data_IF_890898919767
#
_entry.id   IF_890898919767
#
_cell.length_a   1.000
_cell.length_b   1.000
_cell.length_c   1.000
_cell.angle_alpha   90.00
_cell.angle_beta   90.00
_cell.angle_gamma   90.00
#
_symmetry.space_group_name_H-M   'P 1'
#
loop_
_entity.id
_entity.type
_entity.pdbx_description
1 polymer ?
#
# COMPACT_ATOMS: atom_id res chain seq x y z
N UNK A 1 17.40 -13.44 6.45
CA UNK A 1 16.43 -13.33 7.21
C UNK A 1 16.42 -11.57 6.86
N UNK A 2 17.07 -11.07 5.99
CA UNK A 2 17.03 -9.66 5.18
C UNK A 2 15.89 -9.77 3.56
N UNK A 3 16.07 -11.18 3.61
CA UNK A 3 15.41 -11.06 2.08
C UNK A 3 13.52 -11.38 2.65
N UNK A 4 13.11 -12.23 3.34
CA UNK A 4 11.96 -12.15 3.78
C UNK A 4 10.88 -10.80 4.07
N UNK A 5 11.65 -9.98 4.72
CA UNK A 5 11.11 -8.67 4.83
C UNK A 5 10.55 -7.76 3.66
N UNK A 6 11.93 -7.97 2.81
CA UNK A 6 11.64 -7.48 1.29
C UNK A 6 10.61 -7.62 0.52
N UNK A 7 10.66 -8.81 0.40
CA UNK A 7 8.94 -9.82 0.26
C UNK A 7 7.75 -9.49 0.72
N UNK A 8 7.50 -9.45 1.90
CA UNK A 8 6.31 -9.10 2.80
C UNK A 8 5.98 -7.46 2.76
N UNK A 9 7.33 -6.73 2.47
CA UNK A 9 6.86 -5.88 2.02
C UNK A 9 6.47 -5.11 0.70
N UNK A 10 6.90 -5.64 -0.20
CA UNK A 10 6.49 -5.61 -1.54
C UNK A 10 5.22 -6.04 -2.00
N UNK A 11 4.58 -7.21 -1.08
CA UNK A 11 3.33 -7.82 -1.02
C UNK A 11 2.14 -7.35 -0.15
N UNK A 12 2.62 -6.17 0.66
CA UNK A 12 1.93 -5.48 1.18
C UNK A 12 1.63 -4.13 0.10
N UNK A 13 2.43 -3.82 -0.28
CA UNK A 13 2.45 -2.73 -1.57
C UNK A 13 1.39 -3.30 -2.66
N UNK A 14 1.51 -4.31 -2.86
CA UNK A 14 0.70 -4.78 -3.91
C UNK A 14 -0.77 -5.28 -3.76
N UNK A 15 -1.04 -5.80 -2.55
CA UNK A 15 -2.33 -5.54 -1.84
C UNK A 15 -2.90 -4.31 -1.73
N UNK A 16 -2.41 -3.18 -1.57
CA UNK A 16 -3.38 -2.15 -1.26
C UNK A 16 -3.39 -1.44 -2.50
N UNK A 17 -1.81 -1.27 -3.00
CA UNK A 17 -1.89 -0.66 -4.88
C UNK A 17 -3.16 -1.45 -5.60
N UNK A 18 -3.51 -2.81 -5.60
CA UNK A 18 -3.99 -3.45 -6.75
C UNK A 18 -5.54 -2.98 -5.62
N UNK A 19 -5.75 -3.37 -4.82
CA UNK A 19 -7.10 -3.05 -4.42
C UNK A 19 -7.58 -1.49 -5.19
N UNK A 20 -6.97 -0.95 -5.22
CA UNK A 20 -7.29 0.83 -5.65
C UNK A 20 -7.36 0.74 -7.10
N UNK A 21 -7.06 -0.47 -7.76
CA UNK A 21 -6.63 -0.43 -9.07
C UNK A 21 -5.44 -0.01 -9.65
N UNK A 22 -4.47 0.11 -8.73
CA UNK A 22 -3.15 0.86 -9.67
C UNK A 22 -2.42 -0.08 -10.15
N UNK A 23 -1.46 -0.14 -11.02
CA UNK A 23 -0.46 -1.31 -11.31
C UNK A 23 0.64 -1.45 -10.72
N UNK A 24 1.29 -2.85 -11.24
CA UNK A 24 2.74 -3.15 -10.63
C UNK A 24 3.76 -2.10 -10.39
N UNK A 25 3.72 -1.42 -11.18
CA UNK A 25 5.00 0.31 -11.47
C UNK A 25 4.56 0.86 -10.49
N UNK A 26 3.69 0.99 -9.30
CA UNK A 26 3.57 1.70 -8.44
C UNK A 26 4.08 1.35 -6.92
N UNK A 27 4.74 2.00 -6.40
CA UNK A 27 5.02 2.12 -5.12
C UNK A 27 4.32 2.73 -3.55
N UNK A 28 4.49 2.43 -2.81
CA UNK A 28 4.08 3.51 -1.36
C UNK A 28 5.34 3.96 -1.15
N UNK A 29 5.34 5.50 -0.88
CA UNK A 29 5.77 6.04 -0.15
C UNK A 29 5.24 6.75 1.48
N UNK A 30 4.03 6.93 1.42
CA UNK A 30 3.64 7.15 2.99
C UNK A 30 2.33 6.24 2.98
N UNK A 31 1.83 5.90 4.13
CA UNK A 31 0.86 5.43 4.40
C UNK A 31 -0.11 5.74 5.71
N UNK A 32 -0.91 6.22 5.59
CA UNK A 32 -1.50 6.63 7.36
C UNK A 32 -2.89 5.80 7.52
N UNK A 33 -3.43 4.88 8.32
CA UNK A 33 -4.63 4.50 8.38
C UNK A 33 -5.59 5.48 8.94
N UNK A 34 -6.90 5.40 8.53
CA UNK A 34 -8.04 6.02 8.70
C UNK A 34 -8.77 5.10 9.77
N UNK A 35 -10.06 6.07 9.90
CA UNK A 35 -11.02 5.57 10.39
C UNK A 35 -11.63 4.31 10.63
N UNK A 36 -11.72 4.27 8.89
CA UNK A 36 -12.60 3.51 8.28
C UNK A 36 -11.75 2.97 6.98
N UNK A 37 -10.38 3.01 6.94
CA UNK A 37 -9.58 2.65 5.60
C UNK A 37 -8.36 3.21 6.12
N UNK A 38 -7.57 3.66 4.57
CA UNK A 38 -6.21 4.24 4.48
C UNK A 38 -6.05 5.18 3.47
N UNK A 39 -5.26 5.93 3.68
CA UNK A 39 -4.58 6.99 2.65
C UNK A 39 -3.38 7.52 2.83
N UNK A 40 -2.35 7.83 1.57
CA UNK A 40 -1.18 7.49 1.56
C UNK A 40 -0.93 8.74 -0.17
N UNK A 41 0.85 8.51 0.05
CA UNK A 41 1.26 8.58 -1.39
C UNK A 41 1.81 7.90 -1.97
N UNK A 42 1.59 7.86 -3.00
CA UNK A 42 2.20 6.25 -3.89
C UNK A 42 3.23 6.96 -5.24
N UNK A 43 4.31 6.68 -5.92
CA UNK A 43 4.99 7.13 -6.39
C UNK A 43 4.96 5.87 -8.10
N UNK A 44 5.16 5.84 -9.17
CA UNK A 44 5.24 5.54 -10.38
C UNK A 44 6.94 5.41 -10.80
N UNK A 45 6.91 4.55 -11.64
CA UNK A 45 8.58 4.40 -11.91
C UNK A 45 9.35 5.44 -12.55
N UNK A 46 8.83 6.28 -13.24
CA UNK A 46 8.85 7.98 -13.43
C UNK A 46 9.29 8.31 -12.25
N UNK A 47 8.80 8.61 -11.15
CA UNK A 47 8.91 9.04 -9.80
C UNK A 47 7.90 10.60 -9.96
N UNK A 48 6.74 10.52 -10.59
CA UNK A 48 5.30 11.22 -10.43
C UNK A 48 5.07 10.28 -9.36
N UNK A 49 4.31 11.15 -8.34
CA UNK A 49 3.55 10.62 -7.06
C UNK A 49 2.34 11.39 -7.47
N UNK A 50 1.59 10.43 -6.32
CA UNK A 50 0.12 10.47 -6.40
C UNK A 50 -0.78 10.00 -5.26
N UNK A 51 -2.03 10.33 -4.89
CA UNK A 51 -2.28 10.58 -3.54
C UNK A 51 -3.42 9.51 -3.93
N UNK A 52 -3.59 8.58 -3.03
CA UNK A 52 -4.14 7.44 -3.22
C UNK A 52 -5.16 7.40 -1.69
N UNK A 53 -6.23 6.84 -1.60
CA UNK A 53 -7.20 6.80 -0.48
C UNK A 53 -8.46 5.41 -0.86
N UNK A 54 -8.71 4.79 -0.16
CA UNK A 54 -9.57 3.80 0.41
C UNK A 54 -10.59 4.16 1.50
N UNK A 55 -11.89 4.83 0.88
CA UNK A 55 -12.70 5.09 2.05
C UNK A 55 -13.71 3.75 2.13
N UNK A 56 -13.22 2.31 2.04
CA UNK A 56 -14.10 1.04 2.10
C UNK A 56 -13.48 0.22 3.82
N UNK A 57 -14.68 -0.92 4.00
CA UNK A 57 -14.19 -1.16 5.00
C UNK A 57 -12.72 -2.48 5.16
N UNK A 58 -11.82 -1.90 5.47
CA UNK A 58 -10.71 -3.24 5.22
C UNK A 58 -10.86 -4.16 5.42
N UNK A 59 -10.50 -5.34 4.25
CA UNK A 59 -10.53 -6.87 4.32
C UNK A 59 -8.72 -7.05 5.42
N UNK A 60 -9.34 -8.22 5.66
CA UNK A 60 -8.17 -8.83 6.55
C UNK A 60 -6.91 -8.54 6.26
N UNK A 61 -6.68 -8.78 4.74
CA UNK A 61 -5.37 -8.51 4.20
C UNK A 61 -4.77 -7.28 4.02
N UNK A 62 -5.72 -5.96 3.83
CA UNK A 62 -5.29 -4.60 3.62
C UNK A 62 -4.77 -4.57 5.43
N UNK A 63 -5.79 -5.10 6.13
CA UNK A 63 -5.19 -4.61 7.26
C UNK A 63 -3.83 -5.64 8.02
N UNK A 64 -3.42 -6.46 7.36
CA UNK A 64 -2.22 -7.18 7.40
C UNK A 64 -1.17 -6.26 6.31
N UNK A 65 -1.66 -5.76 5.33
CA UNK A 65 -0.38 -4.84 4.69
C UNK A 65 -0.34 -3.55 5.18
N UNK A 66 -1.39 -3.08 5.49
CA UNK A 66 -1.61 -1.82 6.94
C UNK A 66 -0.12 -2.13 8.10
N UNK A 67 -0.39 -3.27 8.47
CA UNK A 67 0.26 -3.50 9.79
C UNK A 67 1.65 -3.52 9.16
N UNK A 68 2.45 -4.06 8.03
CA UNK A 68 3.39 -4.14 7.79
C UNK A 68 4.04 -2.65 6.97
N UNK A 69 3.16 -1.78 6.82
CA UNK A 69 4.08 -0.51 5.88
C UNK A 69 3.78 0.78 7.08
N UNK A 70 2.99 0.30 8.17
CA UNK A 70 3.00 1.63 9.78
C UNK A 70 3.77 1.46 10.16
#
# INVERSE_FOLDING_TARGET
MKDDFLDERIRAQDILLGALGFGEEASILSLEPTEDGYRGIGAWEDGEQFEFESEESLTDLERWAISILS
#
